data_IF_983210258739
#
_entry.id   IF_983210258739
#
_cell.length_a   1.000
_cell.length_b   1.000
_cell.length_c   1.000
_cell.angle_alpha   90.00
_cell.angle_beta   90.00
_cell.angle_gamma   90.00
#
_symmetry.space_group_name_H-M   'P 1'
#
loop_
_entity.id
_entity.type
_entity.pdbx_description
1 polymer ?
#
# COMPACT_ATOMS: atom_id res chain seq x y z
N UNK A 1 -25.50 -12.94 -19.89
CA UNK A 1 -26.75 -12.61 -19.27
C UNK A 1 -26.59 -11.15 -18.08
N UNK A 2 -27.65 -10.19 -17.83
CA UNK A 2 -26.83 -8.88 -17.24
C UNK A 2 -26.90 -9.76 -15.57
N UNK A 3 -25.45 -9.53 -14.60
CA UNK A 3 -25.78 -9.52 -13.48
C UNK A 3 -27.20 -8.91 -12.94
N UNK A 4 -27.55 -9.57 -11.82
CA UNK A 4 -28.50 -8.58 -11.02
C UNK A 4 -28.15 -7.57 -10.10
N UNK A 5 -28.29 -6.36 -10.07
CA UNK A 5 -27.21 -5.50 -9.76
C UNK A 5 -27.52 -5.49 -8.29
N UNK A 6 -28.61 -6.11 -7.46
CA UNK A 6 -28.76 -5.99 -6.23
C UNK A 6 -27.72 -6.62 -5.71
N UNK A 7 -27.73 -8.39 -6.40
CA UNK A 7 -26.73 -9.14 -5.55
C UNK A 7 -25.46 -8.52 -6.22
N UNK A 8 -25.29 -7.90 -6.93
CA UNK A 8 -23.47 -7.24 -7.32
C UNK A 8 -23.09 -6.38 -6.27
N UNK A 9 -24.21 -5.01 -5.90
CA UNK A 9 -24.27 -4.38 -4.26
C UNK A 9 -23.87 -4.95 -3.49
N UNK A 10 -24.49 -6.27 -3.09
CA UNK A 10 -24.33 -7.01 -2.07
C UNK A 10 -23.35 -8.26 -1.78
N UNK A 11 -22.75 -8.22 -2.87
CA UNK A 11 -21.28 -8.97 -2.96
C UNK A 11 -20.16 -7.88 -2.58
N UNK A 12 -20.76 -7.04 -3.48
CA UNK A 12 -19.61 -5.31 -2.74
C UNK A 12 -19.09 -5.32 -1.81
N UNK A 13 -20.92 -5.17 -1.04
CA UNK A 13 -20.53 -4.81 0.17
C UNK A 13 -20.15 -5.90 1.28
N UNK A 14 -20.64 -7.25 0.64
CA UNK A 14 -19.77 -8.80 1.84
C UNK A 14 -18.54 -8.04 1.26
N UNK A 15 -17.77 -8.15 0.35
CA UNK A 15 -16.61 -8.20 0.61
C UNK A 15 -15.55 -6.94 1.15
N UNK A 16 -16.42 -5.54 1.36
CA UNK A 16 -15.44 -4.84 2.17
C UNK A 16 -15.87 -4.71 2.88
N UNK A 17 -16.94 -5.83 3.88
CA UNK A 17 -16.78 -5.98 5.33
C UNK A 17 -16.03 -6.86 5.46
N UNK A 18 -15.72 -8.07 4.80
CA UNK A 18 -14.60 -9.06 4.71
C UNK A 18 -13.18 -8.19 5.53
N UNK A 19 -13.25 -7.25 4.09
CA UNK A 19 -11.63 -6.80 4.49
C UNK A 19 -11.70 -5.63 6.09
N UNK A 20 -12.65 -5.40 6.00
CA UNK A 20 -13.10 -4.37 7.10
C UNK A 20 -12.66 -5.21 8.62
N UNK A 21 -13.20 -6.21 8.57
CA UNK A 21 -13.25 -7.48 9.50
C UNK A 21 -11.90 -8.15 9.76
N UNK A 22 -11.16 -8.33 8.73
CA UNK A 22 -9.34 -8.48 8.78
C UNK A 22 -9.07 -7.32 9.41
N UNK A 23 -9.29 -5.88 9.06
CA UNK A 23 -7.93 -4.95 9.62
C UNK A 23 -8.91 -5.10 10.97
N UNK A 24 -10.08 -5.29 11.42
CA UNK A 24 -10.48 -5.34 13.43
C UNK A 24 -9.77 -6.05 14.13
N UNK A 25 -9.86 -7.36 13.38
CA UNK A 25 -8.54 -8.79 13.57
C UNK A 25 -7.21 -8.17 14.00
N UNK A 26 -7.00 -7.02 13.26
CA UNK A 26 -5.47 -6.65 12.80
C UNK A 26 -5.30 -5.80 14.46
N UNK A 27 -5.87 -4.94 14.42
CA UNK A 27 -6.16 -3.89 15.49
C UNK A 27 -6.32 -4.87 16.69
N UNK A 28 -6.84 -5.57 17.08
CA UNK A 28 -7.13 -6.21 18.78
C UNK A 28 -6.41 -7.53 18.91
N UNK A 29 -5.42 -7.72 17.64
CA UNK A 29 -4.25 -9.00 17.99
C UNK A 29 -2.66 -8.32 17.93
N UNK A 30 -2.76 -7.20 17.02
CA UNK A 30 -1.15 -6.78 17.47
C UNK A 30 -0.65 -6.49 18.09
N UNK A 31 0.38 -6.69 18.50
CA UNK A 31 1.41 -6.02 19.61
C UNK A 31 2.00 -4.71 18.98
N UNK A 32 2.38 -4.11 18.11
CA UNK A 32 2.96 -2.92 17.94
C UNK A 32 1.90 -1.81 17.75
N UNK A 33 2.24 -0.27 18.46
CA UNK A 33 1.32 0.51 18.28
C UNK A 33 1.21 1.02 17.02
N UNK A 34 2.12 0.45 15.84
CA UNK A 34 2.33 0.92 14.50
C UNK A 34 0.42 0.43 13.94
N UNK A 35 0.34 -0.81 14.67
CA UNK A 35 -0.65 -1.82 14.07
C UNK A 35 -2.56 -1.27 15.13
N UNK A 36 -1.89 -1.39 16.23
CA UNK A 36 -2.89 -0.79 17.15
C UNK A 36 -3.15 0.12 17.58
N UNK A 37 -2.43 1.40 17.01
CA UNK A 37 -2.85 2.71 17.79
C UNK A 37 -3.06 3.66 16.22
N UNK A 38 -1.76 3.49 15.26
CA UNK A 38 -1.88 3.98 14.35
C UNK A 38 -2.24 3.71 13.53
N UNK A 39 -2.50 2.29 12.86
CA UNK A 39 -2.91 1.68 11.96
C UNK A 39 -2.46 1.74 10.46
N UNK A 40 -1.11 1.64 10.81
CA UNK A 40 -0.79 1.44 8.86
C UNK A 40 -0.24 0.22 8.71
N UNK A 41 -1.42 0.02 8.37
CA UNK A 41 -1.86 -1.76 7.48
C UNK A 41 -3.19 -1.44 6.90
N UNK A 42 -2.76 -2.47 5.64
CA UNK A 42 -4.39 -2.35 4.93
C UNK A 42 -5.01 -4.14 4.51
N UNK A 43 -6.07 -4.39 4.44
CA UNK A 43 -6.26 -6.03 4.08
C UNK A 43 -7.40 -5.41 2.88
N UNK A 44 -6.85 -6.51 2.04
CA UNK A 44 -7.75 -6.47 0.79
C UNK A 44 -7.97 -7.89 -0.19
N UNK A 45 -9.55 -8.35 -1.11
CA UNK A 45 -9.33 -9.59 -1.33
C UNK A 45 -8.81 -8.95 -3.25
N UNK A 46 -8.24 -10.28 -3.55
CA UNK A 46 -8.13 -10.54 -5.12
C UNK A 46 -8.72 -12.12 -5.48
N UNK A 47 -8.82 -11.45 -6.94
CA UNK A 47 -9.17 -12.88 -7.31
C UNK A 47 -7.98 -13.72 -7.96
N UNK A 48 -8.09 -15.17 -8.32
CA UNK A 48 -7.51 -16.05 -8.97
C UNK A 48 -6.09 -15.54 -9.75
N UNK A 49 -6.49 -14.18 -10.12
CA UNK A 49 -5.46 -13.66 -11.24
C UNK A 49 -4.57 -12.44 -10.73
N UNK A 50 -4.77 -12.57 -9.21
CA UNK A 50 -3.96 -11.37 -8.12
C UNK A 50 -4.56 -10.43 -9.09
N UNK A 51 -6.14 -10.23 -9.12
CA UNK A 51 -6.73 -8.64 -9.35
C UNK A 51 -7.32 -7.99 -8.22
N UNK A 52 -6.96 -7.04 -7.90
CA UNK A 52 -7.70 -6.48 -6.64
C UNK A 52 -9.18 -6.45 -7.05
N UNK A 53 -9.83 -6.69 -6.11
CA UNK A 53 -11.43 -6.50 -6.38
C UNK A 53 -12.14 -5.84 -5.10
N UNK A 54 -11.62 -6.14 -3.93
CA UNK A 54 -11.91 -5.39 -2.90
C UNK A 54 -11.12 -5.06 -1.57
N UNK A 55 -10.75 -4.01 -0.61
CA UNK A 55 -9.94 -3.00 0.02
C UNK A 55 -10.94 -2.55 0.86
N UNK A 56 -10.38 -2.56 2.50
CA UNK A 56 -10.65 -2.29 3.72
C UNK A 56 -10.20 -0.50 3.10
N UNK A 57 -11.15 0.34 3.68
CA UNK A 57 -10.85 1.97 4.45
C UNK A 57 -9.33 1.50 5.17
N UNK A 58 -8.64 1.88 4.38
CA UNK A 58 -7.01 1.54 5.04
C UNK A 58 -6.07 2.48 4.53
N UNK A 59 -5.01 3.02 4.16
CA UNK A 59 -3.84 3.44 3.48
C UNK A 59 -3.73 3.34 2.03
N UNK A 60 -4.27 4.31 1.07
CA UNK A 60 -4.40 3.99 0.11
C UNK A 60 -3.20 3.37 -0.99
N UNK A 61 -1.89 3.95 -0.15
CA UNK A 61 -0.36 3.78 -0.81
C UNK A 61 -0.18 1.92 -0.71
N UNK A 62 -0.87 1.74 0.32
CA UNK A 62 -0.67 -0.12 0.26
C UNK A 62 -1.17 -1.08 -0.75
N UNK A 63 -2.77 -0.29 -1.03
CA UNK A 63 -3.41 -1.48 -1.73
C UNK A 63 -3.29 -0.77 -3.20
N UNK A 64 -3.09 0.43 -3.47
CA UNK A 64 -2.97 0.18 -5.19
C UNK A 64 -2.04 -0.34 -5.77
N UNK A 65 -0.93 -0.68 -5.53
CA UNK A 65 0.29 -2.08 -5.74
C UNK A 65 -0.09 -3.32 -4.98
N UNK A 66 -1.14 -3.68 -4.59
CA UNK A 66 -1.31 -4.65 -3.92
C UNK A 66 -1.37 -5.87 -4.86
N UNK A 67 -1.67 -6.01 -6.08
CA UNK A 67 -1.83 -7.28 -7.21
C UNK A 67 -0.61 -7.53 -7.62
N UNK A 68 0.44 -6.18 -7.34
CA UNK A 68 1.91 -7.13 -7.88
C UNK A 68 2.60 -7.77 -6.88
N UNK A 69 2.15 -7.95 -5.59
CA UNK A 69 2.00 -9.07 -4.62
C UNK A 69 1.46 -10.38 -5.33
N UNK A 70 0.72 -9.96 -5.22
CA UNK A 70 -0.01 -11.39 -5.58
C UNK A 70 0.60 -12.06 -6.54
N UNK A 71 0.76 -10.92 -7.74
CA UNK A 71 1.30 -11.72 -8.93
C UNK A 71 2.87 -11.81 -9.07
N UNK A 72 3.55 -11.48 -8.35
CA UNK A 72 4.66 -11.58 -7.55
C UNK A 72 4.67 -13.62 -7.22
N UNK A 73 3.43 -13.57 -6.00
CA UNK A 73 3.77 -14.79 -5.67
C UNK A 73 3.08 -16.09 -6.77
N UNK A 74 2.02 -15.35 -7.15
CA UNK A 74 1.55 -16.54 -8.36
C UNK A 74 2.46 -17.21 -9.42
N UNK A 75 3.00 -16.06 -10.01
CA UNK A 75 4.79 -16.68 -10.64
C UNK A 75 5.53 -17.21 -9.89
N UNK A 76 6.12 -17.11 -8.65
CA UNK A 76 6.68 -18.36 -7.78
C UNK A 76 6.66 -19.22 -7.64
N UNK A 77 4.97 -19.57 -7.21
CA UNK A 77 4.20 -20.57 -6.78
C UNK A 77 3.32 -21.24 -7.68
N UNK A 78 3.48 -20.98 -8.89
CA UNK A 78 2.48 -21.68 -9.96
C UNK A 78 2.14 -23.05 -9.78
N UNK A 79 1.26 -23.67 -9.66
CA UNK A 79 1.30 -25.29 -9.26
C UNK A 79 1.47 -25.70 -8.03
N UNK A 80 1.76 -24.86 -6.99
CA UNK A 80 2.37 -25.28 -5.87
C UNK A 80 1.63 -24.53 -4.45
N UNK A 81 0.67 -23.97 -4.85
CA UNK A 81 -0.10 -23.29 -3.94
C UNK A 81 -1.26 -24.45 -3.45
N UNK A 82 -1.25 -24.52 -2.21
CA UNK A 82 -2.23 -25.08 -1.51
C UNK A 82 -3.25 -24.88 -0.28
N UNK A 83 -4.57 -25.12 -0.17
CA UNK A 83 -5.26 -24.52 0.24
C UNK A 83 -4.87 -24.11 1.71
N UNK A 84 -4.29 -24.67 2.46
CA UNK A 84 -3.40 -24.75 4.30
C UNK A 84 -2.24 -24.08 4.30
N UNK A 85 -1.73 -22.89 2.52
CA UNK A 85 -0.35 -22.31 2.66
C UNK A 85 -0.82 -21.15 3.26
N UNK A 86 0.02 -20.15 3.53
CA UNK A 86 0.02 -18.92 3.39
C UNK A 86 1.46 -18.33 3.71
N UNK A 87 1.44 -17.22 2.47
CA UNK A 87 2.49 -16.54 2.00
C UNK A 87 3.16 -15.46 2.65
N UNK A 88 4.80 -15.02 3.09
CA UNK A 88 5.35 -13.98 3.14
C UNK A 88 6.00 -13.17 2.15
N UNK A 89 5.79 -11.69 1.68
CA UNK A 89 6.71 -11.32 0.82
C UNK A 89 6.75 -9.75 1.55
N UNK A 90 8.27 -9.11 1.04
CA UNK A 90 7.87 -7.78 0.75
C UNK A 90 8.80 -6.87 -0.22
N UNK A 91 10.04 -7.72 -0.86
CA UNK A 91 10.87 -7.12 -1.79
C UNK A 91 10.73 -6.36 -2.82
N UNK A 92 10.82 -5.06 -2.88
CA UNK A 92 9.80 -4.29 -4.12
C UNK A 92 10.48 -4.88 -5.44
N UNK A 93 11.50 -5.20 -5.47
CA UNK A 93 12.32 -5.78 -6.61
C UNK A 93 11.89 -7.27 -7.40
N UNK A 94 11.53 -7.61 -6.41
CA UNK A 94 11.69 -9.82 -6.81
C UNK A 94 9.75 -10.13 -6.88
N UNK A 95 9.38 -8.91 -5.76
CA UNK A 95 8.19 -9.68 -4.87
C UNK A 95 7.02 -8.65 -5.08
N UNK A 96 7.05 -7.13 -5.75
CA UNK A 96 6.50 -6.33 -6.26
C UNK A 96 5.88 -5.98 -4.25
N UNK A 97 6.71 -5.96 -3.53
CA UNK A 97 6.26 -4.54 -2.87
C UNK A 97 6.51 -3.53 -2.88
N UNK A 98 6.19 -2.57 -1.83
CA UNK A 98 5.72 -0.98 -2.00
C UNK A 98 7.95 -0.20 -1.51
N UNK A 99 7.75 -1.03 -0.20
CA UNK A 99 9.38 -1.03 -0.66
C UNK A 99 9.47 -1.85 0.97
N UNK A 100 10.22 -2.11 1.86
CA UNK A 100 11.22 -3.50 2.38
C UNK A 100 10.11 -3.43 3.91
N UNK A 101 9.91 -2.03 4.60
CA UNK A 101 9.03 -2.43 5.68
C UNK A 101 7.74 -2.93 5.58
N UNK A 102 6.98 -2.62 4.27
CA UNK A 102 5.91 -3.45 4.43
C UNK A 102 5.40 -4.47 3.76
N UNK A 103 5.51 -5.50 4.44
CA UNK A 103 5.24 -7.07 4.68
C UNK A 103 3.83 -7.25 3.88
N UNK A 104 3.50 -8.36 2.81
CA UNK A 104 2.63 -8.85 3.26
C UNK A 104 2.40 -10.18 3.37
N UNK A 105 1.09 -10.60 3.65
CA UNK A 105 1.12 -11.68 4.34
C UNK A 105 -0.54 -12.10 3.10
N UNK A 106 -0.27 -13.32 2.45
CA UNK A 106 -1.64 -13.87 1.11
C UNK A 106 -1.71 -15.19 1.72
N UNK A 107 -3.34 -14.84 1.55
CA UNK A 107 -3.67 -16.75 2.00
C UNK A 107 -4.66 -16.84 0.86
N UNK A 108 -4.09 -18.05 0.48
CA UNK A 108 -5.46 -18.50 -1.00
C UNK A 108 -6.86 -19.03 -0.44
N UNK A 109 -7.86 -18.41 -1.51
CA UNK A 109 -9.12 -18.91 -1.09
C UNK A 109 -9.15 -19.95 -2.24
N UNK A 110 -10.12 -21.17 -1.76
CA UNK A 110 -10.49 -22.25 -2.84
C UNK A 110 -11.77 -22.57 -2.98
N UNK A 111 -12.66 -22.96 -3.92
CA UNK A 111 -13.33 -23.58 -4.39
C UNK A 111 -13.39 -24.87 -5.03
N UNK A 112 -13.83 -25.95 -4.83
CA UNK A 112 -14.17 -27.37 -5.22
C UNK A 112 -12.72 -27.49 -5.88
N UNK A 113 -11.64 -26.95 -5.00
CA UNK A 113 -10.46 -27.61 -5.36
C UNK A 113 -9.66 -26.75 -5.99
N UNK A 114 -10.05 -25.51 -6.59
CA UNK A 114 -9.30 -25.00 -7.31
C UNK A 114 -9.12 -23.27 -6.71
N UNK A 115 -8.22 -23.03 -6.72
CA UNK A 115 -7.60 -21.46 -6.69
C UNK A 115 -8.64 -20.67 -7.30
N UNK A 116 -8.97 -19.66 -6.02
CA UNK A 116 -10.72 -18.78 -6.50
C UNK A 116 -10.14 -17.10 -6.11
N UNK A 117 -9.02 -17.46 -5.10
CA UNK A 117 -8.61 -16.04 -4.68
C UNK A 117 -7.49 -15.87 -3.43
N UNK A 118 -7.21 -14.41 -3.33
CA UNK A 118 -6.20 -14.59 -1.77
C UNK A 118 -7.02 -13.08 -1.29
N UNK A 119 -7.34 -13.80 0.04
CA UNK A 119 -7.53 -12.55 1.63
C UNK A 119 -5.91 -12.18 1.62
N UNK A 120 -5.61 -11.31 1.65
CA UNK A 120 -4.33 -10.35 1.92
C UNK A 120 -4.41 -9.50 2.95
N UNK A 121 -3.20 -8.78 3.83
CA UNK A 121 -2.85 -7.72 4.64
C UNK A 121 -1.53 -7.61 4.08
N UNK A 122 -1.05 -6.24 4.12
CA UNK A 122 -0.13 -5.40 3.67
C UNK A 122 0.41 -4.33 4.90
N UNK A 123 1.29 -4.74 6.00
CA UNK A 123 1.71 -3.90 7.20
C UNK A 123 3.10 -3.46 7.30
N UNK A 124 3.39 -2.10 7.78
CA UNK A 124 4.23 -1.48 8.16
C UNK A 124 5.32 -1.86 9.32
N UNK A 125 6.04 -2.76 9.46
CA UNK A 125 7.20 -3.89 10.57
C UNK A 125 7.83 -2.65 11.26
N UNK A 126 7.87 -2.68 12.50
CA UNK A 126 8.56 -1.52 13.43
C UNK A 126 10.28 -1.28 12.88
N UNK A 127 10.88 -2.94 13.20
CA UNK A 127 12.00 -2.86 12.65
C UNK A 127 11.94 -4.14 11.49
N UNK A 128 12.74 -3.62 10.78
CA UNK A 128 13.68 -4.87 9.85
C UNK A 128 14.77 -5.18 9.67
N UNK A 129 15.24 -5.35 10.37
CA UNK A 129 17.34 -4.90 10.56
C UNK A 129 17.62 -4.01 10.12
N UNK A 130 18.65 -4.20 9.08
CA UNK A 130 19.62 -3.16 8.27
C UNK A 130 20.15 -2.02 9.05
N UNK A 131 20.95 -1.22 8.38
CA UNK A 131 21.70 -0.24 9.02
C UNK A 131 21.06 0.78 9.82
N UNK A 132 20.57 0.69 10.11
CA UNK A 132 19.41 1.31 11.27
C UNK A 132 18.36 0.98 11.86
N UNK A 133 18.23 1.61 13.51
CA UNK A 133 17.10 0.87 14.01
C UNK A 133 15.84 1.66 13.59
N UNK A 134 14.56 0.97 13.61
CA UNK A 134 13.21 1.14 12.86
C UNK A 134 13.50 1.79 11.37
N UNK A 135 13.76 0.85 10.54
CA UNK A 135 13.46 0.42 8.63
C UNK A 135 14.43 2.18 8.27
N UNK A 136 14.08 3.14 8.52
CA UNK A 136 14.41 4.40 7.69
C UNK A 136 15.97 4.86 8.31
N UNK A 137 16.92 4.20 7.03
CA UNK A 137 18.09 4.53 7.01
C UNK A 137 18.33 5.33 6.49
N UNK A 138 18.84 7.31 6.80
CA UNK A 138 19.00 7.87 5.67
C UNK A 138 20.68 7.48 5.25
N UNK A 139 21.29 6.82 5.64
CA UNK A 139 22.32 6.92 5.24
C UNK A 139 22.82 5.60 3.95
N UNK A 140 22.06 4.70 3.78
CA UNK A 140 21.14 3.43 2.64
C UNK A 140 22.02 4.11 1.23
N UNK A 141 22.79 3.85 0.78
CA UNK A 141 23.34 4.03 -0.46
C UNK A 141 22.69 2.58 -1.87
N UNK A 142 22.23 1.23 -0.88
CA UNK A 142 21.78 0.21 -1.55
C UNK A 142 20.54 -0.15 -0.88
N UNK A 143 19.57 -0.68 -1.37
CA UNK A 143 18.83 -1.53 -0.53
C UNK A 143 19.05 -3.15 0.49
N UNK A 144 20.25 -3.24 0.08
CA UNK A 144 20.99 -4.40 1.47
C UNK A 144 20.96 -3.23 2.78
N UNK A 145 21.09 -2.04 2.98
CA UNK A 145 21.49 -1.25 3.82
C UNK A 145 20.20 -0.72 4.71
N UNK A 146 19.17 -1.60 3.94
CA UNK A 146 17.80 -0.90 4.46
C UNK A 146 16.73 -1.95 5.03
N UNK A 147 17.23 -3.25 5.29
CA UNK A 147 16.87 -4.49 6.07
C UNK A 147 16.47 -5.83 5.16
N UNK A 148 15.69 -6.51 5.99
CA UNK A 148 15.75 -8.07 5.35
C UNK A 148 14.76 -8.03 3.91
N UNK A 149 15.27 -8.64 2.58
CA UNK A 149 14.98 -8.96 1.64
C UNK A 149 14.10 -10.18 1.36
N UNK A 150 12.63 -10.29 1.29
CA UNK A 150 11.52 -11.34 1.43
C UNK A 150 11.43 -11.53 0.02
N UNK A 151 11.68 -12.47 -0.36
CA UNK A 151 11.01 -12.67 -1.91
C UNK A 151 9.77 -13.56 -1.34
N UNK A 152 8.74 -14.20 -2.39
CA UNK A 152 7.54 -14.95 -2.18
C UNK A 152 8.13 -16.37 -1.55
N UNK A 153 7.57 -16.83 -0.28
CA UNK A 153 8.12 -17.81 0.42
C UNK A 153 6.78 -17.97 1.17
N UNK A 154 6.82 -19.45 1.13
CA UNK A 154 5.80 -19.84 2.02
C UNK A 154 6.38 -19.63 3.68
N UNK A 155 5.23 -18.93 4.76
CA UNK A 155 5.50 -18.64 6.01
C UNK A 155 4.90 -20.04 6.68
N UNK A 156 3.48 -20.65 6.20
CA UNK A 156 2.88 -21.60 6.21
C UNK A 156 2.97 -22.69 5.11
N UNK A 157 3.00 -23.73 5.70
CA UNK A 157 3.03 -24.82 3.88
C UNK A 157 2.34 -25.74 4.74
N UNK A 158 1.22 -26.38 3.92
CA UNK A 158 0.33 -27.26 4.62
C UNK A 158 -0.36 -27.26 5.69
N UNK A 159 -0.31 -26.08 6.39
CA UNK A 159 -1.36 -25.82 7.32
C UNK A 159 -0.27 -25.88 8.62
N UNK A 160 1.21 -26.30 8.35
CA UNK A 160 2.25 -26.06 9.07
C UNK A 160 2.76 -24.91 9.35
N UNK A 161 3.17 -24.11 10.63
CA UNK A 161 4.45 -23.24 10.62
C UNK A 161 5.82 -23.59 9.99
N UNK A 162 6.76 -22.77 9.16
CA UNK A 162 7.70 -22.77 8.60
C UNK A 162 8.90 -22.25 10.03
N UNK A 163 9.35 -23.03 10.99
CA UNK A 163 9.48 -22.66 12.00
C UNK A 163 11.11 -21.98 11.75
N UNK A 164 11.69 -22.52 10.77
CA UNK A 164 13.25 -22.15 10.25
C UNK A 164 12.94 -20.89 9.83
N UNK A 165 11.83 -20.34 8.61
CA UNK A 165 11.58 -19.00 8.45
C UNK A 165 11.23 -18.12 9.79
N UNK A 166 10.45 -18.74 10.60
CA UNK A 166 10.14 -17.60 11.81
C UNK A 166 11.33 -17.39 12.57
N UNK A 167 12.45 -18.42 12.71
CA UNK A 167 13.37 -18.16 13.38
C UNK A 167 14.28 -17.23 12.76
N UNK A 168 14.86 -17.61 11.61
CA UNK A 168 15.18 -16.17 10.68
C UNK A 168 14.90 -15.09 10.88
N UNK A 169 13.47 -14.69 10.47
CA UNK A 169 13.04 -13.25 10.97
C UNK A 169 12.54 -12.65 12.50
N UNK A 170 13.12 -13.56 13.46
CA UNK A 170 13.28 -13.26 14.72
C UNK A 170 14.30 -12.91 14.75
N UNK A 171 15.18 -13.51 14.14
CA UNK A 171 16.75 -12.98 14.72
C UNK A 171 17.10 -11.71 13.53
N UNK A 172 16.43 -11.53 13.01
CA UNK A 172 16.58 -10.19 12.08
C UNK A 172 16.29 -9.05 12.32
N UNK A 173 15.20 -8.78 13.32
CA UNK A 173 14.80 -7.44 13.71
C UNK A 173 15.41 -7.23 15.10
N UNK A 174 15.19 -5.50 15.64
CA UNK A 174 15.48 -5.39 17.30
C UNK A 174 14.45 -6.02 18.17
N UNK A 175 12.98 -5.84 17.23
CA UNK A 175 11.87 -5.46 18.14
C UNK A 175 11.18 -7.53 18.10
N UNK A 176 11.75 -8.59 18.14
CA UNK A 176 11.49 -9.65 17.95
C UNK A 176 9.93 -9.81 18.75
N UNK A 177 9.86 -9.73 19.69
CA UNK A 177 8.33 -9.95 20.52
C UNK A 177 7.33 -9.24 19.70
N UNK A 178 7.38 -7.68 18.99
CA UNK A 178 6.02 -7.08 18.50
C UNK A 178 6.25 -7.84 17.22
N UNK A 179 7.40 -8.14 16.40
CA UNK A 179 6.98 -9.02 15.35
C UNK A 179 6.42 -10.18 15.08
N UNK A 180 6.93 -10.88 15.77
CA UNK A 180 6.32 -12.10 16.60
C UNK A 180 4.69 -12.04 16.76
N UNK A 181 3.87 -10.93 17.48
CA UNK A 181 2.74 -11.13 17.82
C UNK A 181 2.19 -10.08 16.27
N UNK A 182 2.80 -9.36 15.90
CA UNK A 182 2.22 -8.58 14.30
C UNK A 182 2.35 -9.86 13.42
N UNK A 183 2.87 -10.74 12.99
CA UNK A 183 2.78 -11.78 12.07
C UNK A 183 1.67 -12.69 12.77
N UNK A 184 1.87 -13.16 13.69
CA UNK A 184 0.38 -13.88 13.99
C UNK A 184 -0.90 -12.87 13.96
N UNK A 185 -1.00 -11.53 14.20
CA UNK A 185 -2.46 -10.38 13.83
C UNK A 185 -2.25 -10.95 12.23
N UNK A 186 -1.32 -10.56 11.73
CA UNK A 186 -1.84 -10.67 10.05
C UNK A 186 -1.80 -11.94 9.36
N UNK A 187 -1.36 -12.71 10.31
CA UNK A 187 -1.89 -15.00 9.73
C UNK A 187 -3.31 -14.93 10.34
N UNK A 188 -3.71 -14.27 11.42
CA UNK A 188 -5.03 -14.24 11.97
C UNK A 188 -6.39 -13.83 11.48
N UNK A 189 -5.74 -12.73 10.81
CA UNK A 189 -6.55 -11.53 9.64
C UNK A 189 -7.33 -12.01 8.46
N UNK A 190 -5.59 -12.88 7.80
CA UNK A 190 -5.43 -13.11 6.49
C UNK A 190 -6.83 -14.78 6.85
N UNK A 191 -6.77 -15.47 7.76
CA UNK A 191 -7.86 -16.40 8.08
C UNK A 191 -9.11 -16.63 7.71
N UNK A 192 -9.06 -15.05 9.03
CA UNK A 192 -11.02 -15.12 9.29
C UNK A 192 -11.51 -14.25 7.88
N UNK A 193 -10.84 -13.76 7.19
CA UNK A 193 -10.78 -13.44 5.60
C UNK A 193 -10.92 -14.19 5.04
N UNK A 194 -10.31 -15.27 4.49
CA UNK A 194 -10.66 -16.71 3.77
C UNK A 194 -11.08 -17.45 3.99
N UNK A 195 -11.94 -17.25 5.55
CA UNK A 195 -12.93 -18.39 5.58
C UNK A 195 -14.44 -17.76 4.97
N UNK A 196 -14.63 -16.40 5.46
CA UNK A 196 -15.96 -15.61 5.27
C UNK A 196 -15.58 -15.16 2.87
N UNK A 197 -15.04 -15.01 2.62
CA UNK A 197 -15.23 -15.25 0.97
C UNK A 197 -14.90 -16.74 0.86
N UNK A 198 -14.68 -17.80 1.62
CA UNK A 198 -14.98 -19.48 1.01
C UNK A 198 -16.61 -19.14 1.26
N UNK A 199 -17.05 -19.12 2.25
CA UNK A 199 -18.59 -19.36 2.34
C UNK A 199 -19.42 -18.30 1.87
N UNK A 200 -18.83 -17.11 1.02
CA UNK A 200 -19.87 -16.60 0.41
C UNK A 200 -19.78 -17.17 -0.83
N UNK A 201 -18.25 -17.39 -1.66
CA UNK A 201 -17.91 -18.33 -2.99
C UNK A 201 -19.08 -20.11 -2.89
N UNK A 202 -18.91 -20.33 -1.58
CA UNK A 202 -19.54 -21.42 -1.34
C UNK A 202 -21.25 -21.46 -1.33
N UNK A 203 -22.06 -19.94 -0.78
CA UNK A 203 -23.30 -19.95 -1.00
C UNK A 203 -23.51 -19.47 -2.37
N UNK A 204 -22.77 -18.63 -3.23
CA UNK A 204 -23.46 -18.05 -4.16
C UNK A 204 -22.65 -19.46 -5.30
N UNK A 205 -22.50 -20.45 -5.48
CA UNK A 205 -21.19 -21.24 -6.25
C UNK A 205 -20.31 -20.55 -6.93
N UNK A 206 -19.03 -21.52 -7.16
CA UNK A 206 -17.83 -20.99 -7.70
C UNK A 206 -18.16 -20.17 -8.86
N UNK A 207 -18.91 -20.36 -9.57
CA UNK A 207 -18.75 -19.89 -11.11
C UNK A 207 -19.92 -18.64 -10.71
N UNK A 208 -21.55 -18.19 -10.25
CA UNK A 208 -21.84 -16.96 -10.34
C UNK A 208 -20.92 -16.29 -9.22
N UNK A 209 -20.32 -16.55 -8.24
CA UNK A 209 -19.17 -15.85 -7.58
C UNK A 209 -17.84 -15.05 -8.25
N UNK A 210 -17.79 -15.67 -9.23
CA UNK A 210 -16.53 -15.41 -10.21
C UNK A 210 -16.89 -14.26 -11.18
N UNK A 211 -18.62 -14.45 -11.38
CA UNK A 211 -19.25 -13.62 -12.22
C UNK A 211 -19.43 -12.26 -11.35
N UNK A 212 -19.40 -12.29 -10.23
CA UNK A 212 -20.03 -10.78 -9.53
C UNK A 212 -18.41 -10.35 -9.28
N UNK A 213 -17.20 -11.11 -9.02
CA UNK A 213 -16.27 -10.05 -9.27
C UNK A 213 -15.61 -9.81 -10.12
N UNK A 214 -16.29 -10.49 -11.37
CA UNK A 214 -15.55 -9.98 -12.74
C UNK A 214 -16.64 -8.50 -12.73
N UNK A 215 -17.63 -8.68 -12.66
CA UNK A 215 -19.00 -7.30 -12.67
C UNK A 215 -18.65 -6.55 -11.79
N UNK A 216 -18.04 -6.30 -10.11
CA UNK A 216 -17.51 -5.56 -9.39
C UNK A 216 -16.43 -4.54 -10.44
N UNK A 217 -15.32 -5.39 -10.87
CA UNK A 217 -14.37 -4.72 -11.80
C UNK A 217 -14.87 -3.87 -12.90
N UNK A 218 -15.63 -4.96 -13.39
CA UNK A 218 -16.48 -3.75 -14.86
C UNK A 218 -17.09 -2.63 -14.50
N UNK A 219 -17.75 -2.86 -13.07
CA UNK A 219 -18.67 -1.34 -12.53
C UNK A 219 -17.18 -0.04 -12.45
N UNK A 220 -16.42 -0.90 -12.07
CA UNK A 220 -15.33 -0.16 -11.43
C UNK A 220 -14.30 0.91 -13.06
N UNK A 221 -14.40 -0.10 -13.78
CA UNK A 221 -14.05 0.40 -14.89
C UNK A 221 -15.09 1.32 -15.88
N UNK A 222 -16.12 0.90 -15.47
CA UNK A 222 -17.20 1.79 -16.60
C UNK A 222 -17.17 3.07 -15.75
N UNK A 223 -17.26 3.22 -14.50
CA UNK A 223 -17.34 4.62 -13.75
C UNK A 223 -16.21 5.41 -13.77
N UNK A 224 -14.77 4.86 -14.26
CA UNK A 224 -13.74 5.46 -14.48
C UNK A 224 -13.78 6.19 -15.84
N UNK A 225 -14.01 5.54 -16.72
CA UNK A 225 -14.21 5.77 -18.37
C UNK A 225 -15.84 6.85 -18.27
N UNK A 226 -16.14 6.80 -17.35
CA UNK A 226 -17.28 7.55 -17.37
C UNK A 226 -16.87 8.95 -17.05
N UNK A 227 -16.13 8.85 -16.57
CA UNK A 227 -15.47 10.18 -15.57
C UNK A 227 -14.75 10.80 -16.41
N UNK A 228 -13.94 10.24 -17.13
CA UNK A 228 -12.40 10.31 -18.03
C UNK A 228 -13.25 10.90 -19.52
N UNK A 229 -14.42 10.31 -19.87
CA UNK A 229 -14.93 11.10 -21.04
C UNK A 229 -15.78 12.32 -20.99
N UNK A 230 -16.19 12.50 -19.52
CA UNK A 230 -16.96 14.10 -19.22
C UNK A 230 -15.46 15.13 -19.09
N UNK A 231 -14.21 14.77 -18.71
CA UNK A 231 -13.17 15.69 -18.67
C UNK A 231 -12.97 16.38 -19.80
N UNK A 232 -12.38 17.30 -20.36
CA UNK A 232 -11.95 17.82 -21.60
C UNK A 232 -10.22 16.95 -21.87
N UNK A 233 -10.77 16.37 -23.25
CA UNK A 233 -9.59 15.86 -23.70
C UNK A 233 -7.94 17.28 -24.14
N UNK A 234 -7.16 16.46 -23.69
CA UNK A 234 -5.65 17.46 -23.31
C UNK A 234 -4.90 16.51 -23.05
N UNK A 235 -3.47 17.69 -22.94
CA UNK A 235 -2.43 17.17 -22.20
C UNK A 235 -2.09 18.21 -21.27
N UNK A 236 -1.93 17.68 -19.75
CA UNK A 236 -1.91 18.26 -18.85
C UNK A 236 -0.65 18.20 -18.27
N UNK A 237 0.18 19.02 -17.26
CA UNK A 237 1.87 18.55 -16.88
C UNK A 237 2.14 19.31 -15.56
N UNK A 238 2.81 18.79 -15.38
CA UNK A 238 3.23 19.29 -14.06
C UNK A 238 4.14 18.75 -13.25
N UNK A 239 4.96 19.36 -12.53
CA UNK A 239 6.40 18.78 -11.94
C UNK A 239 6.82 19.22 -10.25
N UNK A 240 7.12 18.42 -9.73
CA UNK A 240 8.05 18.74 -8.27
C UNK A 240 9.12 18.56 -8.34
N UNK A 241 9.77 18.95 -7.10
CA UNK A 241 11.47 18.74 -7.80
C UNK A 241 11.87 18.13 -6.16
N UNK A 242 12.90 17.32 -6.01
CA UNK A 242 13.81 16.82 -4.88
C UNK A 242 15.01 17.90 -5.33
N UNK A 243 15.05 18.49 -3.84
CA UNK A 243 16.32 19.90 -3.24
C UNK A 243 17.79 18.78 -2.66
N UNK A 244 17.64 17.55 -2.73
CA UNK A 244 19.04 16.48 -2.62
C UNK A 244 18.53 15.51 -2.89
N UNK A 245 19.82 14.37 -3.32
CA UNK A 245 20.00 12.64 -3.04
C UNK A 245 20.23 12.44 -1.86
N UNK A 246 19.78 12.90 -0.89
CA UNK A 246 20.00 12.29 0.25
C UNK A 246 20.95 12.66 1.02
N UNK A 247 22.39 13.05 0.54
CA UNK A 247 24.09 13.49 0.30
C UNK A 247 24.01 15.01 0.74
N UNK A 248 23.89 15.40 -0.77
CA UNK A 248 23.92 16.63 -1.40
C UNK A 248 23.00 17.06 -1.93
N UNK A 249 22.82 18.55 -1.87
CA UNK A 249 22.12 18.95 -2.34
C UNK A 249 22.19 18.86 -4.28
N UNK A 250 20.74 18.36 -4.83
CA UNK A 250 20.79 18.84 -6.21
C UNK A 250 19.30 19.20 -6.37
N UNK A 251 18.91 19.76 -7.62
CA UNK A 251 17.30 20.01 -8.38
C UNK A 251 17.15 18.53 -9.44
N UNK A 252 16.47 17.60 -8.76
CA UNK A 252 15.89 16.64 -9.43
C UNK A 252 14.04 16.40 -9.45
N UNK A 253 13.82 16.58 -11.15
CA UNK A 253 12.56 17.07 -11.16
C UNK A 253 12.11 15.69 -11.19
N UNK A 254 10.74 15.48 -10.31
CA UNK A 254 10.00 14.47 -10.46
C UNK A 254 8.82 14.93 -12.05
N UNK A 255 8.07 14.70 -13.15
CA UNK A 255 7.34 14.68 -14.22
C UNK A 255 6.18 14.38 -14.34
N UNK A 256 5.07 15.03 -14.96
CA UNK A 256 3.98 14.02 -15.00
C UNK A 256 3.33 15.09 -16.35
N UNK A 257 3.12 14.00 -17.47
CA UNK A 257 2.41 14.52 -18.63
C UNK A 257 0.69 13.35 -18.49
N UNK A 258 -0.21 14.07 -18.08
CA UNK A 258 -1.30 13.76 -18.19
C UNK A 258 -2.56 13.84 -19.71
N UNK A 259 -2.64 12.91 -20.64
CA UNK A 259 -3.11 12.81 -21.54
C UNK A 259 -4.60 11.82 -21.23
N UNK A 260 -5.84 12.71 -21.42
CA UNK A 260 -6.77 12.47 -21.48
C UNK A 260 -7.46 12.46 -23.19
N UNK A 261 -7.82 11.54 -23.62
CA UNK A 261 -8.58 11.10 -25.05
C UNK A 261 -9.74 10.02 -24.71
N UNK A 262 -10.97 11.09 -25.13
CA UNK A 262 -11.91 10.26 -24.56
C UNK A 262 -12.15 9.98 -23.39
N UNK A 263 -12.29 8.22 -23.40
CA UNK A 263 -12.81 7.45 -22.12
C UNK A 263 -11.37 6.93 -21.26
N UNK A 264 -9.97 7.73 -21.74
CA UNK A 264 -8.72 6.64 -21.70
C UNK A 264 -7.74 7.99 -20.90
N UNK A 265 -6.90 7.64 -20.25
CA UNK A 265 -6.17 8.44 -19.54
C UNK A 265 -4.67 7.66 -19.64
N UNK A 266 -3.63 8.22 -20.26
CA UNK A 266 -2.20 8.16 -20.10
C UNK A 266 -1.48 8.72 -19.36
N UNK A 267 -0.72 8.42 -17.91
CA UNK A 267 0.22 8.51 -17.14
C UNK A 267 1.57 8.95 -17.79
N UNK A 268 2.45 9.52 -17.92
CA UNK A 268 3.26 9.70 -18.59
C UNK A 268 4.46 10.42 -17.95
N UNK A 269 5.81 9.99 -16.94
CA UNK A 269 6.80 10.21 -16.26
C UNK A 269 7.97 10.47 -17.23
N UNK A 270 8.42 10.61 -18.38
CA UNK A 270 9.40 10.77 -19.16
C UNK A 270 9.57 12.30 -18.98
N UNK A 271 10.61 12.11 -18.59
CA UNK A 271 11.60 13.33 -18.31
C UNK A 271 11.51 13.47 -16.34
N UNK A 272 11.43 12.71 -15.95
CA UNK A 272 11.82 12.46 -14.34
C UNK A 272 13.31 11.84 -14.52
N UNK A 273 13.84 12.73 -13.01
CA UNK A 273 15.43 12.29 -13.12
C UNK A 273 15.50 10.84 -12.75
N UNK A 274 16.45 10.89 -13.28
CA UNK A 274 17.53 9.33 -12.88
C UNK A 274 17.59 8.83 -11.13
N UNK A 275 17.29 7.80 -11.11
CA UNK A 275 17.17 7.39 -9.40
C UNK A 275 18.29 8.01 -8.66
N UNK A 276 18.49 8.57 -7.63
CA UNK A 276 19.36 8.81 -6.99
C UNK A 276 20.06 7.90 -5.89
N UNK A 277 21.21 8.27 -5.01
CA UNK A 277 21.95 7.11 -4.47
C UNK A 277 21.70 6.66 -2.91
N UNK A 278 20.78 7.57 -2.70
CA UNK A 278 19.86 7.63 -1.10
C UNK A 278 18.32 7.17 -1.37
N UNK A 279 18.08 6.77 -0.13
CA UNK A 279 16.99 5.88 -0.16
C UNK A 279 15.34 6.34 -0.41
N UNK A 280 15.33 7.61 -1.23
CA UNK A 280 14.22 8.21 -1.35
C UNK A 280 14.17 8.13 -3.05
N UNK A 281 14.40 6.42 -3.79
CA UNK A 281 13.74 6.06 -4.93
C UNK A 281 12.15 5.34 -4.86
N UNK A 282 11.56 5.44 -6.23
CA UNK A 282 10.14 4.58 -5.77
C UNK A 282 10.78 3.12 -6.65
N UNK A 283 9.71 1.81 -5.90
CA UNK A 283 9.81 1.21 -6.77
C UNK A 283 8.37 1.23 -7.98
N UNK A 284 7.85 0.42 -8.81
CA UNK A 284 7.61 0.27 -9.96
C UNK A 284 5.58 0.33 -8.86
N UNK A 285 5.79 -0.80 -8.10
CA UNK A 285 4.62 -0.65 -7.34
C UNK A 285 4.09 0.74 -6.70
N UNK A 286 5.29 1.35 -5.86
CA UNK A 286 4.65 2.36 -5.33
C UNK A 286 4.19 3.29 -5.84
N UNK A 287 4.93 3.98 -7.29
CA UNK A 287 4.52 4.45 -8.32
C UNK A 287 3.27 4.22 -8.90
N UNK A 288 2.66 3.17 -9.06
CA UNK A 288 1.28 3.06 -9.27
C UNK A 288 0.59 2.81 -8.65
N UNK A 289 0.63 2.66 -7.25
CA UNK A 289 0.03 2.82 -6.02
C UNK A 289 -0.37 4.63 -5.75
N UNK A 290 0.28 5.21 -6.27
CA UNK A 290 0.54 6.62 -5.87
C UNK A 290 -0.14 7.12 -7.09
N UNK A 291 -0.48 6.93 -8.66
CA UNK A 291 -1.11 7.23 -9.60
C UNK A 291 -2.53 6.72 -8.92
N UNK A 292 -2.74 5.77 -8.85
CA UNK A 292 -4.22 5.18 -8.17
C UNK A 292 -4.84 5.71 -7.43
N UNK A 293 -3.84 6.35 -6.30
CA UNK A 293 -4.64 7.17 -5.10
C UNK A 293 -4.67 8.48 -5.28
N UNK A 294 -4.35 9.24 -5.99
CA UNK A 294 -3.56 10.05 -6.72
C UNK A 294 -5.48 10.59 -7.56
N UNK A 295 -5.83 9.22 -8.21
CA UNK A 295 -7.11 9.33 -9.10
C UNK A 295 -8.03 9.30 -8.35
N UNK A 296 -8.32 7.74 -7.56
CA UNK A 296 -9.47 7.94 -6.71
C UNK A 296 -9.82 8.95 -5.31
N UNK A 297 -8.99 9.64 -5.41
CA UNK A 297 -9.16 10.94 -3.97
C UNK A 297 -9.49 12.55 -5.05
N UNK A 298 -9.06 12.14 -6.29
CA UNK A 298 -9.14 13.75 -6.80
C UNK A 298 -11.04 13.63 -7.74
N UNK A 299 -11.33 12.66 -8.06
CA UNK A 299 -12.78 12.12 -7.91
C UNK A 299 -13.51 11.83 -6.87
N UNK A 300 -14.64 11.81 -7.77
CA UNK A 300 -16.06 11.91 -6.13
C UNK A 300 -15.66 10.47 -5.39
N UNK A 301 -16.62 10.72 -3.76
CA UNK A 301 -16.07 9.42 -3.14
C UNK A 301 -16.81 7.96 -3.67
N UNK A 302 -17.51 7.98 -4.41
CA UNK A 302 -18.41 6.84 -5.11
C UNK A 302 -17.84 6.31 -6.28
N UNK A 303 -16.41 6.78 -6.44
CA UNK A 303 -15.52 5.54 -7.28
C UNK A 303 -15.01 4.69 -6.63
N UNK A 304 -15.39 3.58 -7.55
CA UNK A 304 -14.56 2.29 -6.93
C UNK A 304 -13.21 2.48 -6.64
N UNK A 305 -13.08 1.23 -5.61
CA UNK A 305 -11.69 1.44 -5.18
C UNK A 305 -10.71 -0.38 -5.51
N UNK A 306 -11.09 -0.58 -6.57
CA UNK A 306 -10.16 -2.00 -6.98
C UNK A 306 -9.35 -1.46 -8.56
N UNK A 307 -8.63 -2.58 -8.74
CA UNK A 307 -7.93 -2.57 -9.73
C UNK A 307 -8.87 -2.57 -11.64
N UNK A 308 -10.02 -2.60 -11.30
CA UNK A 308 -10.86 -2.63 -12.28
C UNK A 308 -10.98 -0.78 -12.77
N UNK A 309 -11.32 -0.04 -11.57
CA UNK A 309 -11.40 1.24 -11.93
C UNK A 309 -10.13 1.93 -12.73
N UNK A 310 -9.20 1.12 -12.28
CA UNK A 310 -8.24 1.83 -13.52
C UNK A 310 -7.29 1.08 -14.86
N UNK A 311 -8.44 0.20 -15.43
CA UNK A 311 -8.42 -0.65 -16.53
C UNK A 311 -8.22 0.70 -17.58
N UNK A 312 -8.71 1.67 -17.39
CA UNK A 312 -8.67 2.75 -18.39
C UNK A 312 -7.10 4.04 -18.40
N UNK A 313 -6.33 3.50 -17.66
CA UNK A 313 -5.40 4.14 -17.27
C UNK A 313 -4.04 3.18 -17.38
N UNK A 314 -3.44 4.03 -18.30
CA UNK A 314 -1.80 3.76 -18.63
C UNK A 314 -1.13 4.53 -17.94
N UNK A 315 0.48 4.00 -17.19
CA UNK A 315 1.04 4.27 -16.58
C UNK A 315 2.67 4.01 -17.16
N UNK A 316 3.43 5.26 -18.04
CA UNK A 316 4.30 4.93 -18.33
C UNK A 316 5.22 5.71 -16.87
N UNK A 317 6.16 4.26 -16.70
CA UNK A 317 7.34 4.62 -15.66
C UNK A 317 8.87 4.45 -16.39
N UNK A 318 9.92 5.11 -16.57
CA UNK A 318 10.85 5.02 -17.06
C UNK A 318 11.69 4.26 -16.06
N UNK A 319 12.06 3.15 -16.28
CA UNK A 319 12.93 2.44 -15.78
C UNK A 319 15.02 3.04 -15.33
N UNK A 320 15.01 3.13 -13.64
CA UNK A 320 16.24 4.25 -14.05
C UNK A 320 16.13 4.93 -13.52
N UNK A 321 14.64 5.40 -12.96
CA UNK A 321 14.22 6.76 -12.33
C UNK A 321 14.00 7.14 -10.76
N UNK A 322 14.02 8.16 -10.73
CA UNK A 322 13.01 8.18 -9.10
C UNK A 322 11.91 7.49 -8.77
N UNK A 323 10.95 7.02 -10.07
CA UNK A 323 10.02 6.69 -9.79
C UNK A 323 9.67 5.14 -10.59
N UNK A 324 10.68 5.08 -10.68
CA UNK A 324 11.42 3.17 -11.58
C UNK A 324 12.32 2.95 -11.22
N UNK A 325 13.10 2.74 -9.96
CA UNK A 325 14.61 2.53 -9.90
C UNK A 325 14.86 1.15 -10.00
N UNK A 326 15.97 0.99 -10.71
CA UNK A 326 16.97 0.01 -10.93
C UNK A 326 17.23 -1.04 -9.32
N UNK A 327 17.77 -2.26 -9.75
CA UNK A 327 18.53 -2.78 -8.33
C UNK A 327 20.00 -2.31 -8.19
N UNK A 328 21.14 -1.85 -7.16
CA UNK A 328 20.48 -2.04 -6.17
C UNK A 328 20.11 -1.05 -5.02
N UNK A 329 19.28 -0.43 -5.91
CA UNK A 329 18.72 1.50 -5.11
C UNK A 329 18.19 0.96 -3.88
N UNK A 330 18.23 2.02 -2.54
CA UNK A 330 17.41 2.15 -1.31
C UNK A 330 15.82 2.62 -1.94
N UNK A 331 15.01 2.04 -1.13
CA UNK A 331 13.79 2.94 -1.54
C UNK A 331 12.83 2.83 -0.22
N UNK A 332 13.46 2.96 1.01
CA UNK A 332 12.57 2.92 2.15
C UNK A 332 11.92 4.08 2.29
N UNK A 333 12.22 5.08 1.75
CA UNK A 333 11.73 6.60 1.99
C UNK A 333 10.50 6.59 0.71
N UNK A 334 10.22 5.89 -0.11
CA UNK A 334 9.42 5.99 -1.52
C UNK A 334 7.68 6.10 -0.91
N UNK A 335 7.18 5.22 0.19
CA UNK A 335 5.60 5.62 0.21
C UNK A 335 5.17 6.54 0.77
N UNK A 336 6.70 7.46 1.40
CA UNK A 336 6.31 8.55 1.92
C UNK A 336 6.59 10.32 1.46
N UNK A 337 7.29 10.19 0.44
CA UNK A 337 8.13 11.32 -0.09
C UNK A 337 8.12 10.93 -1.80
N UNK A 338 8.85 10.07 -2.70
CA UNK A 338 8.36 10.26 -4.11
C UNK A 338 6.80 10.09 -4.27
N UNK A 339 5.91 8.97 -3.51
CA UNK A 339 4.60 9.14 -3.19
C UNK A 339 3.77 10.22 -3.32
N UNK A 340 4.46 11.36 -1.80
CA UNK A 340 4.01 12.26 -2.33
C UNK A 340 3.41 13.32 -3.29
N UNK A 341 4.81 13.27 -3.82
CA UNK A 341 5.78 14.18 -4.85
C UNK A 341 4.27 13.43 -6.22
N UNK A 342 4.40 12.54 -6.54
CA UNK A 342 3.83 11.81 -7.85
C UNK A 342 2.10 12.07 -7.52
N UNK A 343 1.58 11.84 -6.65
CA UNK A 343 0.37 12.46 -6.15
C UNK A 343 -0.08 13.79 -6.47
N UNK A 344 0.93 14.50 -5.82
CA UNK A 344 0.62 16.34 -6.08
C UNK A 344 0.93 16.35 -7.29
N UNK A 345 1.52 16.33 -8.32
CA UNK A 345 1.83 16.32 -9.62
C UNK A 345 0.49 15.97 -10.44
N UNK A 346 0.28 14.58 -10.11
CA UNK A 346 -1.25 13.63 -10.65
C UNK A 346 -2.42 15.00 -10.06
N UNK A 347 -2.39 15.28 -9.02
CA UNK A 347 -3.57 16.27 -8.73
C UNK A 347 -3.71 17.61 -9.46
N UNK A 348 -2.56 18.28 -9.54
CA UNK A 348 -2.17 19.62 -10.05
C UNK A 348 -2.08 19.45 -11.53
N UNK A 349 -1.46 18.38 -12.30
CA UNK A 349 -2.29 18.02 -13.85
C UNK A 349 -3.62 18.00 -14.23
N UNK A 350 -4.22 17.04 -13.38
CA UNK A 350 -6.00 17.26 -13.59
C UNK A 350 -6.57 18.73 -12.90
N UNK A 351 -6.05 19.31 -11.80
CA UNK A 351 -6.33 20.45 -11.44
C UNK A 351 -6.27 21.62 -12.73
N UNK A 352 -5.62 21.38 -13.68
CA UNK A 352 -5.95 22.51 -15.18
C UNK A 352 -7.06 21.82 -15.97
N UNK A 353 -7.27 20.49 -16.03
CA UNK A 353 -8.58 20.30 -16.58
C UNK A 353 -10.03 20.49 -15.87
N UNK A 354 -9.70 20.65 -14.38
CA UNK A 354 -10.63 20.60 -13.77
C UNK A 354 -10.47 21.36 -12.31
N UNK A 355 -10.18 22.79 -12.95
CA UNK A 355 -10.04 23.59 -11.67
C UNK A 355 -10.70 23.83 -10.36
N UNK A 356 -12.02 23.72 -10.53
CA UNK A 356 -12.77 23.55 -8.96
C UNK A 356 -12.44 22.59 -7.95
N UNK A 357 -11.86 21.56 -8.71
CA UNK A 357 -11.71 20.04 -7.63
C UNK A 357 -10.06 20.32 -7.14
N UNK A 358 -9.44 21.39 -7.50
CA UNK A 358 -8.18 20.88 -7.40
C UNK A 358 -7.66 21.50 -5.52
N UNK A 359 -6.81 20.65 -5.37
CA UNK A 359 -5.99 20.99 -4.11
C UNK A 359 -5.19 21.54 -4.24
N UNK A 360 -4.81 23.03 -3.08
CA UNK A 360 -3.65 23.82 -3.56
C UNK A 360 -2.28 23.92 -2.96
N UNK A 361 -2.18 22.59 -2.11
CA UNK A 361 -1.01 22.01 -2.16
C UNK A 361 -1.39 21.24 -1.03
N UNK A 362 -0.64 19.92 -0.15
CA UNK A 362 -0.64 19.16 0.65
C UNK A 362 0.86 19.32 1.27
N UNK A 363 0.91 19.87 3.08
CA UNK A 363 2.22 19.92 3.65
C UNK A 363 2.87 18.39 3.86
N UNK A 364 4.26 18.26 3.57
CA UNK A 364 4.83 17.48 3.22
C UNK A 364 5.22 16.90 4.92
N UNK A 365 5.05 15.75 5.01
CA UNK A 365 5.12 14.85 6.23
C UNK A 365 6.30 14.98 6.74
N UNK A 366 6.71 14.89 8.29
CA UNK A 366 7.89 14.52 8.72
C UNK A 366 7.58 13.22 9.77
N UNK A 367 8.35 12.19 9.72
CA UNK A 367 8.57 11.10 10.50
C UNK A 367 9.45 10.69 11.27
N UNK A 368 9.70 11.28 12.24
CA UNK A 368 10.84 11.05 13.03
C UNK A 368 10.57 9.43 13.50
N UNK A 369 11.92 8.96 13.77
CA UNK A 369 12.27 7.80 14.29
C UNK A 369 12.70 8.19 15.46
N UNK A 370 12.44 7.55 16.77
CA UNK A 370 13.55 8.00 17.73
C UNK A 370 13.56 6.40 18.36
N UNK A 371 15.07 5.99 18.40
CA UNK A 371 15.25 4.90 18.87
C UNK A 371 16.42 5.06 20.19
N UNK A 372 16.65 4.04 20.69
CA UNK A 372 17.29 4.07 22.46
C UNK A 372 17.28 1.97 22.86
N UNK A 373 17.99 2.04 23.91
CA UNK A 373 18.12 1.17 24.57
C UNK A 373 17.64 1.53 25.96
N UNK A 374 16.54 0.55 26.90
CA UNK A 374 16.51 0.50 28.00
C UNK A 374 17.73 0.08 28.97
N UNK A 375 17.23 0.32 30.20
CA UNK A 375 18.18 -0.24 30.97
C UNK A 375 18.45 -1.62 31.19
N UNK A 376 17.57 -2.67 30.71
CA UNK A 376 17.77 -3.80 30.60
C UNK A 376 18.45 -4.36 29.46
N UNK A 377 18.98 -3.28 28.61
CA UNK A 377 19.83 -3.74 27.27
C UNK A 377 18.64 -3.81 25.83
N UNK A 378 17.56 -4.00 26.41
CA UNK A 378 16.75 -3.65 25.38
C UNK A 378 16.84 -2.66 24.44
N UNK A 379 16.54 -3.11 23.07
CA UNK A 379 15.82 -1.80 22.10
C UNK A 379 15.05 -1.56 21.87
N UNK A 380 14.30 -0.16 21.76
CA UNK A 380 13.25 0.03 21.67
C UNK A 380 12.92 1.16 20.18
N UNK A 381 12.09 1.28 19.38
CA UNK A 381 11.99 1.80 18.40
C UNK A 381 10.10 2.67 18.45
N UNK A 382 10.45 4.00 18.57
CA UNK A 382 9.36 4.95 18.34
C UNK A 382 9.17 5.42 17.43
N UNK A 383 8.25 5.11 16.30
CA UNK A 383 7.65 6.24 15.08
C UNK A 383 6.70 7.13 15.70
N UNK A 384 7.00 8.95 15.39
CA UNK A 384 5.85 9.43 15.87
C UNK A 384 5.11 9.83 14.66
N UNK A 385 4.08 10.00 15.14
CA UNK A 385 2.79 9.93 13.96
C UNK A 385 2.20 11.14 14.32
N UNK A 386 2.31 11.88 15.55
CA UNK A 386 1.76 13.41 15.95
C UNK A 386 2.37 14.39 15.21
N UNK A 387 3.41 14.12 14.05
CA UNK A 387 3.78 15.02 13.34
C UNK A 387 2.83 15.20 12.14
N UNK A 388 1.48 15.30 12.10
CA UNK A 388 0.66 15.02 10.54
C UNK A 388 0.72 16.40 9.78
N UNK A 389 1.21 16.45 9.18
CA UNK A 389 0.77 17.51 7.90
C UNK A 389 -0.58 18.36 7.51
N UNK A 390 -1.05 18.91 7.37
CA UNK A 390 -2.47 19.52 7.02
C UNK A 390 -2.58 19.68 5.68
N UNK A 391 -4.02 19.33 5.25
CA UNK A 391 -4.53 19.27 4.19
C UNK A 391 -4.13 20.25 3.20
N UNK A 392 -3.95 20.39 1.84
CA UNK A 392 -4.62 22.20 1.47
C UNK A 392 -5.74 22.06 1.12
N UNK A 393 -5.96 23.76 1.21
CA UNK A 393 -7.08 24.04 0.89
C UNK A 393 -7.79 23.94 -0.57
N UNK A 394 -8.98 23.85 -0.81
CA UNK A 394 -9.70 23.74 -1.90
C UNK A 394 -10.82 24.68 -2.11
N UNK A 395 -11.03 24.86 -3.10
CA UNK A 395 -12.55 26.19 -3.95
C UNK A 395 -13.35 26.28 -2.57
N UNK A 396 -13.88 26.60 -2.02
CA UNK A 396 -14.19 27.09 -0.89
C UNK A 396 -14.55 26.74 0.67
N UNK A 397 -13.33 26.36 0.89
CA UNK A 397 -12.85 25.76 2.49
C UNK A 397 -11.34 25.65 2.48
N UNK A 398 -11.33 25.91 3.43
CA UNK A 398 -9.68 25.71 4.56
C UNK A 398 -9.59 23.95 3.88
N UNK A 399 -7.86 23.45 4.04
CA UNK A 399 -7.93 22.47 4.52
C UNK A 399 -7.71 21.77 5.77
N UNK A 400 -8.67 20.70 5.59
CA UNK A 400 -8.25 19.91 7.45
C UNK A 400 -6.89 20.27 8.10
N UNK A 401 -6.53 20.51 9.15
CA UNK A 401 -5.52 20.47 9.96
C UNK A 401 -4.68 18.88 10.25
N UNK A 402 -3.74 18.67 10.67
CA UNK A 402 -3.19 17.40 11.20
C UNK A 402 -4.12 16.02 10.55
N UNK A 403 -4.22 16.53 9.21
CA UNK A 403 -5.11 15.26 8.44
C UNK A 403 -4.00 13.88 8.47
N UNK A 404 -2.55 14.50 8.49
CA UNK A 404 -1.52 13.61 8.16
C UNK A 404 -1.21 13.63 6.63
N UNK A 405 -0.07 12.47 6.20
CA UNK A 405 0.45 12.56 5.05
C UNK A 405 -0.09 12.23 3.66
N UNK A 406 0.19 13.01 2.60
CA UNK A 406 -0.96 12.73 1.61
C UNK A 406 -1.68 11.00 1.20
N UNK A 407 -0.34 10.42 1.40
CA UNK A 407 -0.48 8.75 1.28
C UNK A 407 -0.96 7.96 2.00
N UNK A 408 -1.77 8.68 3.12
CA UNK A 408 -2.62 7.81 4.02
C UNK A 408 -4.27 8.60 3.52
N UNK A 409 -4.64 9.57 3.43
CA UNK A 409 -5.67 10.48 3.18
C UNK A 409 -6.21 10.29 4.55
N UNK A 410 -6.00 10.68 5.81
CA UNK A 410 -6.31 10.95 7.12
C UNK A 410 -6.66 8.73 7.73
N UNK A 411 -5.91 8.33 6.63
CA UNK A 411 -5.98 6.60 7.26
C UNK A 411 -5.14 6.42 8.47
N UNK A 412 -3.98 6.66 8.36
CA UNK A 412 -3.53 7.30 9.81
C UNK A 412 -3.86 7.85 11.08
N UNK A 413 -4.05 7.08 12.22
CA UNK A 413 -4.60 7.83 13.41
C UNK A 413 -2.94 8.16 14.53
N UNK A 414 -3.36 9.23 15.01
CA UNK A 414 -2.46 9.70 15.93
C UNK A 414 -2.46 8.98 17.09
N UNK A 415 -1.62 8.36 17.59
CA UNK A 415 -2.09 7.44 19.32
C UNK A 415 -2.13 8.48 20.01
N UNK A 416 -2.56 7.33 20.88
CA UNK A 416 -2.50 8.10 22.68
C UNK A 416 -1.19 8.76 23.08
N UNK A 417 -1.05 9.39 23.89
CA UNK A 417 0.16 10.16 24.28
C UNK A 417 0.40 9.49 25.82
N UNK A 418 -0.41 8.84 26.14
CA UNK A 418 -0.49 8.13 27.73
C UNK A 418 0.20 6.65 27.05
N UNK A 419 -0.65 5.98 26.21
CA UNK A 419 -0.34 4.82 25.38
C UNK A 419 1.41 5.11 24.91
N UNK A 420 2.13 6.16 24.58
CA UNK A 420 3.17 6.03 24.13
C UNK A 420 4.08 6.42 25.71
N UNK A 421 3.76 6.84 26.47
CA UNK A 421 4.74 7.03 27.78
C UNK A 421 4.65 5.85 28.19
N UNK A 422 3.72 5.20 28.36
CA UNK A 422 3.59 3.42 28.69
C UNK A 422 4.64 2.91 28.09
N UNK A 423 4.40 2.91 26.55
CA UNK A 423 5.21 1.88 25.94
C UNK A 423 7.01 2.35 25.83
N UNK A 424 6.73 3.70 25.66
CA UNK A 424 8.48 4.23 25.60
C UNK A 424 9.23 4.82 26.32
N UNK A 425 10.32 5.06 26.84
CA UNK A 425 11.19 5.80 27.78
C UNK A 425 10.90 7.16 27.39
N UNK A 426 10.00 8.06 27.10
CA UNK A 426 9.59 9.21 26.77
C UNK A 426 8.75 10.07 27.39
N UNK A 427 8.68 11.45 27.76
CA UNK A 427 7.93 12.28 28.43
C UNK A 427 7.48 13.15 27.19
N UNK A 428 6.24 13.53 26.93
CA UNK A 428 5.07 14.14 25.89
C UNK A 428 4.87 15.80 27.30
N UNK A 429 5.64 16.89 26.66
CA UNK A 429 4.98 17.95 27.42
C UNK A 429 4.45 18.84 26.72
#
# INVERSE_FOLDING_TARGET
MTLDPITLALVQNRLDHVARQMGWVMIRTSRSPIFNQSHDFSCFVTDAKGTLVSQADGIPIHTGGGGFAVRALLRAFAGRIDPADAFLLNDPYVAGGNHLPDWVIARPVFAHGALFGFCCNRAHQSDIGGGAAGTYNPAATEIFHEGIRLPPLKLVEGGRMRDDLWQLLMINTRCPDLLDGDLRAMLGSTRIGAEQVAELVEDLGAVEAQRYFDGILDHGDRRMRAILAALPDGTYRAEEKFDNDCFEPADLPIKVALTIAGDRLKVDFTGTAPQIKGFKNSSLANTYSSVYAALASFFDTDVPRNEGTFRAVEIIAPEGTLVNARPPAPMTMCTVFPAHEIMHICWWALGQAVPARNCAGWGKNTFPVTTGTTAEGRTWVMYNWGANSGAGAVKGRDGFNQMGPMITLGGLVIPNAETYEQLYPVRIH
#
